data_IF_505920632886
#
_entry.id   IF_505920632886
#
_cell.length_a   1.000
_cell.length_b   1.000
_cell.length_c   1.000
_cell.angle_alpha   90.00
_cell.angle_beta   90.00
_cell.angle_gamma   90.00
#
_symmetry.space_group_name_H-M   'P 1'
#
loop_
_entity.id
_entity.type
_entity.pdbx_description
1 polymer ?
#
# COMPACT_ATOMS: atom_id res chain seq x y z
N UNK A 1 -14.55 11.29 -11.32
CA UNK A 1 -15.53 12.31 -12.54
C UNK A 1 -14.45 13.49 -11.58
N UNK A 2 -13.67 14.01 -12.23
CA UNK A 2 -12.84 15.30 -11.81
C UNK A 2 -13.37 16.50 -12.77
N UNK A 3 -14.33 16.85 -12.01
CA UNK A 3 -14.26 18.61 -12.69
C UNK A 3 -13.35 19.74 -12.70
N UNK A 4 -13.08 20.28 -14.17
CA UNK A 4 -12.05 21.52 -14.08
C UNK A 4 -13.16 22.35 -14.45
N UNK A 5 -12.74 23.12 -13.77
CA UNK A 5 -13.51 25.11 -13.92
C UNK A 5 -12.99 25.84 -13.88
N UNK A 6 -12.17 26.63 -13.90
CA UNK A 6 -11.72 27.90 -13.61
C UNK A 6 -10.25 28.91 -13.36
N UNK A 7 -9.08 28.05 -14.15
CA UNK A 7 -8.30 29.38 -14.28
C UNK A 7 -7.85 30.27 -12.80
N UNK A 8 -7.88 29.99 -12.00
CA UNK A 8 -7.20 30.55 -10.52
C UNK A 8 -6.95 29.60 -9.38
N UNK A 9 -6.53 28.43 -10.04
CA UNK A 9 -5.48 27.17 -9.03
C UNK A 9 -4.58 27.06 -9.10
N UNK A 10 -3.52 27.86 -9.08
CA UNK A 10 -1.90 27.22 -8.61
C UNK A 10 -1.84 26.88 -7.49
N UNK A 11 -1.92 25.28 -7.08
CA UNK A 11 -1.76 24.86 -5.80
C UNK A 11 -2.92 24.01 -5.11
N UNK A 12 -3.28 23.04 -5.30
CA UNK A 12 -3.87 21.81 -4.15
C UNK A 12 -4.62 20.87 -4.75
N UNK A 13 -4.51 19.71 -5.01
CA UNK A 13 -4.00 18.97 -4.15
C UNK A 13 -3.51 18.14 -5.58
N UNK A 14 -2.01 18.25 -6.21
CA UNK A 14 -1.05 17.51 -6.38
C UNK A 14 -0.73 16.29 -5.02
N UNK A 15 -1.73 15.99 -4.77
CA UNK A 15 -2.08 14.17 -4.11
C UNK A 15 -2.88 14.03 -5.48
N UNK A 16 -2.36 13.11 -6.35
CA UNK A 16 -2.95 12.04 -6.32
C UNK A 16 -2.54 11.16 -4.97
N UNK A 17 -3.72 10.78 -4.32
CA UNK A 17 -4.28 9.84 -3.65
C UNK A 17 -3.76 8.28 -4.08
N UNK A 18 -2.66 8.07 -4.27
CA UNK A 18 -1.83 6.89 -4.55
C UNK A 18 -2.22 6.71 -3.03
N UNK A 19 -3.68 6.45 -2.48
CA UNK A 19 -4.06 5.56 -0.97
C UNK A 19 -3.14 4.26 -1.36
N UNK A 20 -2.32 4.16 -1.26
CA UNK A 20 -1.37 2.80 -0.85
C UNK A 20 -2.38 1.64 -0.05
N UNK A 21 -2.39 0.57 -1.23
CA UNK A 21 -3.76 -0.19 -0.83
C UNK A 21 -2.51 -1.27 -1.00
N UNK A 22 -2.67 -2.37 0.04
CA UNK A 22 -2.14 -3.68 0.10
C UNK A 22 -2.93 -4.43 0.52
N UNK A 23 -2.71 -5.89 -0.50
CA UNK A 23 -3.57 -6.98 -0.46
C UNK A 23 -3.39 -8.31 0.60
N UNK A 24 -3.63 -7.87 1.82
CA UNK A 24 -3.43 -9.04 2.95
C UNK A 24 -4.40 -10.12 3.19
N UNK A 25 -4.06 -11.32 4.04
CA UNK A 25 -5.07 -12.57 3.97
C UNK A 25 -5.69 -12.05 5.16
N UNK A 26 -6.75 -12.36 4.83
CA UNK A 26 -7.98 -11.96 5.98
C UNK A 26 -8.23 -13.01 7.13
N UNK A 27 -7.79 -12.50 8.66
CA UNK A 27 -7.65 -13.71 9.68
C UNK A 27 -8.69 -13.42 10.35
N UNK A 28 -10.06 -13.23 9.86
CA UNK A 28 -11.36 -13.36 10.43
C UNK A 28 -12.11 -14.32 9.73
N UNK A 29 -12.40 -15.55 10.41
CA UNK A 29 -13.32 -16.25 10.34
C UNK A 29 -13.03 -17.69 9.04
N UNK A 30 -11.90 -16.94 8.14
CA UNK A 30 -11.72 -18.21 6.75
C UNK A 30 -10.82 -19.33 7.29
N UNK A 31 -10.87 -20.51 6.87
CA UNK A 31 -9.99 -21.55 7.40
C UNK A 31 -9.01 -21.75 6.50
N UNK A 32 -8.16 -22.17 7.42
CA UNK A 32 -6.74 -22.19 6.78
C UNK A 32 -6.30 -22.91 5.70
N UNK A 33 -7.41 -23.97 5.37
CA UNK A 33 -7.34 -24.74 4.12
C UNK A 33 -7.25 -23.93 2.69
N UNK A 34 -8.24 -23.18 3.13
CA UNK A 34 -8.86 -22.13 1.77
C UNK A 34 -7.61 -21.17 1.55
N UNK A 35 -7.04 -20.04 2.29
CA UNK A 35 -5.96 -19.60 2.60
C UNK A 35 -4.65 -20.55 1.94
N UNK A 36 -4.57 -21.63 2.12
CA UNK A 36 -3.25 -22.23 1.67
C UNK A 36 -3.77 -22.96 0.17
N UNK A 37 -5.27 -23.05 -0.14
CA UNK A 37 -5.48 -23.32 -1.46
C UNK A 37 -5.01 -22.16 -2.42
N UNK A 38 -5.57 -21.12 -2.24
CA UNK A 38 -5.37 -19.49 -2.87
C UNK A 38 -3.89 -18.72 -2.89
N UNK A 39 -3.19 -19.29 -1.52
CA UNK A 39 -1.62 -19.14 -1.48
C UNK A 39 -1.19 -20.40 -2.91
N UNK A 40 -1.01 -21.50 -3.06
CA UNK A 40 -0.65 -22.12 -3.88
C UNK A 40 -0.88 -21.66 -5.24
N UNK A 41 -2.63 -21.44 -5.71
CA UNK A 41 -2.69 -20.73 -6.94
C UNK A 41 -2.26 -19.26 -7.34
N UNK A 42 -1.92 -18.72 -5.97
CA UNK A 42 -1.25 -17.14 -6.63
C UNK A 42 0.59 -17.63 -6.88
N UNK A 43 1.15 -18.25 -5.84
CA UNK A 43 2.25 -19.07 -6.08
C UNK A 43 2.49 -19.71 -7.70
N UNK A 44 1.52 -19.75 -8.26
CA UNK A 44 1.83 -20.25 -9.81
C UNK A 44 1.88 -18.90 -10.54
N UNK A 45 1.26 -18.09 -10.25
CA UNK A 45 1.22 -16.83 -11.05
C UNK A 45 2.21 -15.85 -10.64
N UNK A 46 2.44 -15.64 -9.27
CA UNK A 46 3.55 -14.58 -9.17
C UNK A 46 5.08 -15.70 -8.39
N UNK A 47 6.32 -15.23 -8.17
CA UNK A 47 7.23 -15.51 -7.56
C UNK A 47 7.42 -15.30 -6.11
N UNK A 48 7.08 -17.00 -5.53
CA UNK A 48 6.86 -16.98 -3.90
C UNK A 48 8.39 -17.71 -3.59
N UNK A 49 9.50 -16.99 -4.28
CA UNK A 49 10.63 -17.37 -3.90
C UNK A 49 11.45 -16.95 -2.19
N UNK A 50 10.69 -15.47 -1.54
CA UNK A 50 11.33 -15.49 -1.01
C UNK A 50 10.56 -15.56 0.43
N UNK A 51 9.67 -16.52 0.21
CA UNK A 51 8.86 -17.08 1.46
C UNK A 51 9.49 -17.84 1.37
N UNK A 52 10.31 -18.66 0.84
CA UNK A 52 11.60 -20.48 1.17
C UNK A 52 11.68 -20.10 2.67
N UNK A 53 12.00 -20.97 3.45
CA UNK A 53 12.78 -21.23 4.66
C UNK A 53 14.22 -20.63 4.00
N UNK A 54 14.60 -19.96 5.39
CA UNK A 54 15.98 -19.14 5.40
C UNK A 54 15.98 -18.00 4.63
N UNK A 55 14.73 -17.36 4.33
CA UNK A 55 14.35 -16.05 3.47
C UNK A 55 13.94 -15.24 5.00
N UNK A 56 14.57 -13.37 4.30
CA UNK A 56 13.82 -12.53 5.12
C UNK A 56 12.29 -12.32 5.76
N UNK A 57 11.16 -12.97 4.75
CA UNK A 57 10.33 -12.86 4.88
C UNK A 57 9.69 -14.22 4.99
N UNK A 58 10.12 -15.19 5.63
CA UNK A 58 9.65 -16.23 6.00
C UNK A 58 8.90 -16.54 7.38
N UNK A 59 9.53 -14.85 8.14
CA UNK A 59 8.72 -15.41 9.65
C UNK A 59 7.84 -14.12 10.04
N UNK A 60 6.87 -14.06 10.03
CA UNK A 60 6.01 -15.12 10.61
C UNK A 60 5.61 -17.06 9.63
N UNK A 61 6.03 -17.83 10.12
CA UNK A 61 5.74 -18.86 9.56
C UNK A 61 4.16 -19.67 9.85
N UNK A 62 3.66 -18.37 9.30
CA UNK A 62 2.14 -18.63 9.03
C UNK A 62 1.71 -18.78 8.00
N UNK A 63 0.62 -19.50 7.65
CA UNK A 63 0.01 -19.27 5.72
C UNK A 63 -0.17 -17.98 5.82
N UNK A 64 -1.14 -17.53 6.39
CA UNK A 64 -1.76 -16.23 7.03
C UNK A 64 -0.45 -15.21 6.32
N UNK A 65 0.30 -15.21 6.75
CA UNK A 65 1.67 -14.14 6.69
C UNK A 65 2.15 -14.69 4.78
N UNK A 66 2.45 -15.90 4.99
CA UNK A 66 2.86 -16.11 3.50
C UNK A 66 1.78 -15.89 2.47
N UNK A 67 0.61 -15.84 2.62
CA UNK A 67 -0.81 -15.57 1.83
C UNK A 67 -0.63 -14.56 1.80
N UNK A 68 -0.80 -13.18 2.87
CA UNK A 68 -0.61 -12.09 2.82
C UNK A 68 0.85 -10.94 1.77
N UNK A 69 1.69 -12.10 1.55
CA UNK A 69 2.75 -11.35 0.43
C UNK A 69 2.51 -11.58 -0.63
N UNK A 70 2.21 -12.72 -1.15
CA UNK A 70 1.62 -13.57 -2.14
C UNK A 70 0.47 -12.80 -3.18
N UNK A 71 -0.36 -12.76 -2.31
CA UNK A 71 -1.62 -11.72 -2.72
C UNK A 71 -1.05 -10.20 -2.65
N UNK A 72 -0.16 -9.77 -2.28
CA UNK A 72 0.06 -8.02 -1.96
C UNK A 72 0.88 -8.04 -3.51
N UNK A 73 1.78 -9.05 -3.79
CA UNK A 73 2.28 -9.44 -4.91
C UNK A 73 1.68 -9.25 -5.70
N UNK A 74 0.72 -10.38 -5.90
CA UNK A 74 -0.38 -10.26 -7.09
C UNK A 74 -1.01 -8.94 -7.24
N UNK A 75 -1.91 -8.57 -6.38
CA UNK A 75 -2.61 -7.49 -6.21
C UNK A 75 -1.68 -6.04 -6.88
N UNK A 76 -0.55 -6.17 -6.61
CA UNK A 76 0.24 -4.73 -7.17
C UNK A 76 0.18 -5.38 -8.47
N UNK A 77 0.68 -6.58 -8.98
CA UNK A 77 1.01 -6.85 -10.46
C UNK A 77 0.25 -6.92 -11.46
N UNK A 78 -1.25 -6.79 -10.78
CA UNK A 78 -2.81 -6.01 -11.73
C UNK A 78 -3.17 -4.94 -11.83
N UNK A 79 -2.36 -4.24 -10.82
CA UNK A 79 -2.26 -2.40 -11.07
C UNK A 79 -3.51 -2.18 -9.81
N UNK A 80 -3.03 -2.90 -8.78
CA UNK A 80 -4.46 -2.39 -7.51
C UNK A 80 -5.68 -2.47 -8.24
N UNK A 81 -5.99 -2.74 -9.14
CA UNK A 81 -7.51 -2.66 -9.31
C UNK A 81 -8.43 -3.22 -8.04
N UNK A 82 -9.75 -2.59 -7.99
CA UNK A 82 -10.87 -2.88 -7.25
C UNK A 82 -10.91 -4.32 -7.16
N UNK A 83 -10.73 -5.27 -6.53
CA UNK A 83 -11.81 -6.89 -7.05
C UNK A 83 -10.24 -7.72 -6.77
N UNK A 84 -8.96 -7.27 -7.33
CA UNK A 84 -8.08 -7.79 -7.80
C UNK A 84 -7.41 -8.70 -6.55
N UNK A 85 -7.80 -8.06 -5.18
CA UNK A 85 -7.74 -8.70 -3.73
C UNK A 85 -9.02 -9.55 -3.34
N UNK A 86 -9.38 -9.95 -4.34
CA UNK A 86 -10.52 -11.05 -3.82
C UNK A 86 -10.10 -12.35 -4.32
N UNK A 87 -9.91 -12.77 -3.10
CA UNK A 87 -9.36 -13.95 -3.41
C UNK A 87 -10.52 -15.17 -2.65
N UNK A 88 -11.82 -15.11 -2.66
CA UNK A 88 -12.62 -15.67 -2.12
C UNK A 88 -12.99 -15.70 -0.87
N UNK A 89 -13.07 -13.90 -0.44
CA UNK A 89 -13.11 -14.12 0.81
C UNK A 89 -12.08 -14.31 1.61
N UNK A 90 -11.03 -14.72 1.26
CA UNK A 90 -9.41 -15.38 2.12
C UNK A 90 -8.74 -13.77 2.10
N UNK A 91 -8.78 -12.81 1.08
CA UNK A 91 -8.17 -11.71 1.38
C UNK A 91 -8.74 -10.32 1.53
N UNK A 92 -7.99 -9.36 2.17
CA UNK A 92 -8.81 -8.03 2.10
C UNK A 92 -7.67 -7.28 1.48
N UNK A 93 -8.08 -6.03 1.44
CA UNK A 93 -7.46 -4.82 1.44
C UNK A 93 -7.14 -3.80 2.70
N UNK A 94 -6.33 -3.38 2.87
CA UNK A 94 -5.49 -2.30 3.52
C UNK A 94 -5.19 -1.49 3.28
N UNK A 95 -4.96 -0.13 3.53
CA UNK A 95 -4.51 0.87 3.62
C UNK A 95 -3.29 1.04 4.71
N UNK A 96 -3.14 0.28 6.08
CA UNK A 96 -2.21 -0.16 6.34
C UNK A 96 -0.73 -0.64 6.69
N UNK A 97 0.41 -0.32 6.34
CA UNK A 97 1.29 -1.16 5.34
C UNK A 97 1.93 -2.45 6.46
N UNK A 98 1.18 -3.76 5.42
CA UNK A 98 1.58 -4.74 6.61
C UNK A 98 3.10 -5.28 6.55
N UNK A 99 4.13 -4.14 6.16
CA UNK A 99 5.37 -4.72 6.47
C UNK A 99 5.62 -4.67 7.71
N UNK A 100 6.73 -6.59 7.89
CA UNK A 100 7.00 -6.52 9.56
C UNK A 100 8.68 -6.85 9.28
N UNK A 101 9.54 -6.43 10.41
CA UNK A 101 11.14 -5.97 10.23
C UNK A 101 11.44 -6.14 9.12
N UNK A 102 12.45 -6.48 8.71
CA UNK A 102 13.26 -6.46 7.51
C UNK A 102 12.08 -7.46 6.47
N UNK A 103 10.86 -7.83 6.73
CA UNK A 103 10.26 -8.39 5.14
C UNK A 103 9.61 -7.14 4.94
N UNK A 104 9.87 -6.21 3.43
CA UNK A 104 9.33 -5.17 2.91
C UNK A 104 8.29 -5.97 1.98
N UNK A 105 6.77 -5.47 1.89
CA UNK A 105 5.90 -5.85 1.03
C UNK A 105 5.93 -4.92 -0.08
N UNK A 106 6.46 -5.67 -1.38
CA UNK A 106 6.50 -4.72 -2.59
C UNK A 106 5.67 -3.69 -3.00
N UNK A 107 5.65 -2.66 -3.06
CA UNK A 107 4.61 -1.43 -3.91
C UNK A 107 5.39 -1.41 -5.32
N UNK A 108 4.45 -1.23 -6.08
CA UNK A 108 4.99 -1.46 -7.08
C UNK A 108 5.10 0.30 -7.90
N UNK A 109 5.60 0.99 -7.12
CA UNK A 109 6.01 2.69 -7.37
C UNK A 109 7.56 2.50 -7.40
N UNK A 110 8.00 2.44 -8.74
CA UNK A 110 9.15 2.46 -9.15
C UNK A 110 9.54 3.85 -9.14
N UNK A 111 10.21 3.80 -7.84
CA UNK A 111 11.13 5.14 -7.30
C UNK A 111 10.50 6.01 -6.55
N UNK A 112 9.02 5.86 -5.66
CA UNK A 112 9.14 5.95 -4.53
C UNK A 112 9.21 5.60 -3.04
N UNK A 113 10.72 5.84 -3.22
CA UNK A 113 11.15 5.32 -1.52
C UNK A 113 10.12 5.69 -0.41
N UNK A 114 9.63 4.61 0.28
CA UNK A 114 8.67 4.78 1.26
C UNK A 114 9.29 5.94 2.53
N UNK A 115 8.89 6.99 2.39
CA UNK A 115 9.70 8.17 2.84
C UNK A 115 8.77 8.08 4.58
N UNK A 116 9.23 7.01 5.20
CA UNK A 116 9.19 6.45 6.88
C UNK A 116 10.02 8.01 7.68
N UNK A 117 8.82 9.08 7.31
CA UNK A 117 9.49 10.26 7.83
C UNK A 117 9.06 11.61 6.87
N UNK A 118 7.54 11.14 6.94
CA UNK A 118 6.88 12.81 6.44
C UNK A 118 7.12 13.84 6.99
N UNK A 119 7.74 14.36 7.15
CA UNK A 119 8.37 15.47 8.09
C UNK A 119 7.00 16.53 6.77
N UNK A 120 5.91 16.91 7.19
CA UNK A 120 4.60 17.51 6.73
C UNK A 120 5.51 18.69 6.76
N UNK A 121 6.05 19.28 5.98
CA UNK A 121 6.53 20.86 6.06
C UNK A 121 5.33 21.70 6.78
N UNK A 122 5.89 21.96 7.90
CA UNK A 122 4.78 23.06 8.92
C UNK A 122 5.18 24.05 8.02
N UNK A 123 4.36 24.83 7.11
CA UNK A 123 5.18 25.98 6.06
C UNK A 123 4.36 27.66 7.40
N UNK A 124 5.89 27.49 7.75
CA UNK A 124 6.06 28.48 9.11
C UNK A 124 5.85 29.90 7.67
N UNK A 125 5.76 29.94 6.24
CA UNK A 125 5.33 31.19 6.00
C UNK A 125 3.84 31.62 6.00
N UNK A 126 3.38 31.23 7.10
CA UNK A 126 1.54 31.93 7.29
C UNK A 126 1.81 33.54 8.10
N UNK A 127 3.09 33.75 8.62
CA UNK A 127 3.62 34.91 9.59
C UNK A 127 4.27 36.02 9.32
N UNK A 128 4.77 35.59 7.84
CA UNK A 128 5.40 37.43 7.31
C UNK A 128 4.64 37.71 6.39
N UNK A 129 3.48 38.00 6.10
CA UNK A 129 2.52 38.95 4.92
C UNK A 129 1.78 39.48 5.97
N UNK A 130 1.90 40.04 7.16
CA UNK A 130 1.15 40.59 8.01
C UNK A 130 1.39 41.86 8.65
N UNK A 131 2.80 42.62 7.94
CA UNK A 131 2.90 43.77 8.92
C UNK A 131 2.90 44.81 7.38
N UNK A 132 2.51 44.44 6.24
CA UNK A 132 2.94 45.38 4.96
C UNK A 132 1.45 46.34 4.71
N UNK A 133 0.41 46.11 4.96
CA UNK A 133 -0.46 46.80 4.96
C UNK A 133 -1.15 48.00 6.22
N UNK A 134 -0.68 48.48 6.93
CA UNK A 134 -0.39 49.20 8.27
C UNK A 134 0.57 50.79 8.32
N UNK A 135 1.04 50.66 6.37
CA UNK A 135 1.78 51.86 6.72
C UNK A 135 2.11 52.60 5.19
N UNK A 136 1.05 53.70 5.05
CA UNK A 136 0.70 54.36 3.56
C UNK A 136 -0.10 53.88 3.44
#
# INVERSE_FOLDING_TARGET
>A
MCFTANIIYISICVVCQFAETYCVANYFGVPQDFQIAALAWTCGVVDCSPLQEGQVCFEPNTVSAHASYAYNLYYQQHGRLNGTCDFDGTAMTTSDDPSHRSCYFPDHLPGFSRSHGSRFIASAAVLIILPALLFI
#
